data_IF_005564005635
#
_entry.id   IF_005564005635
#
_cell.length_a   1.000
_cell.length_b   1.000
_cell.length_c   1.000
_cell.angle_alpha   90.00
_cell.angle_beta   90.00
_cell.angle_gamma   90.00
#
_symmetry.space_group_name_H-M   'P 1'
#
loop_
_entity.id
_entity.type
_entity.pdbx_description
1 polymer ?
#
# COMPACT_ATOMS: atom_id res chain seq x y z
N UNK A 1 6.47 -2.77 -20.28
CA UNK A 1 5.23 -1.91 -19.69
C UNK A 1 5.55 -1.09 -18.25
N UNK A 2 5.32 0.20 -18.19
CA UNK A 2 6.01 1.19 -16.90
C UNK A 2 5.18 1.16 -16.05
N UNK A 3 5.48 0.80 -14.34
CA UNK A 3 4.91 0.81 -13.49
C UNK A 3 3.55 1.85 -13.38
N UNK A 4 2.34 1.87 -12.73
CA UNK A 4 2.08 2.34 -12.11
C UNK A 4 3.02 3.81 -11.72
N UNK A 5 3.30 3.41 -10.84
CA UNK A 5 4.53 4.74 -10.21
C UNK A 5 4.87 5.06 -10.96
N UNK A 6 5.69 5.06 -11.90
CA UNK A 6 6.05 5.89 -13.14
C UNK A 6 5.09 6.18 -13.98
N UNK A 7 4.26 6.11 -14.46
CA UNK A 7 3.05 6.30 -15.51
C UNK A 7 2.23 7.89 -14.46
N UNK A 8 1.83 7.79 -13.38
CA UNK A 8 1.45 8.60 -12.38
C UNK A 8 2.34 10.13 -12.13
N UNK A 9 3.79 9.80 -12.52
CA UNK A 9 4.68 10.93 -11.83
C UNK A 9 4.95 11.70 -12.91
N UNK A 10 4.54 10.86 -14.17
CA UNK A 10 4.78 11.31 -15.85
C UNK A 10 3.60 12.36 -16.02
N UNK A 11 2.77 11.83 -15.37
CA UNK A 11 1.04 12.92 -15.55
C UNK A 11 0.96 13.84 -14.54
N UNK A 12 1.67 13.42 -13.42
CA UNK A 12 0.93 14.33 -12.07
C UNK A 12 2.20 14.61 -11.31
N UNK A 13 3.49 15.07 -11.96
CA UNK A 13 4.75 15.79 -11.34
C UNK A 13 4.47 17.03 -10.61
N UNK A 14 3.46 17.93 -11.25
CA UNK A 14 3.30 19.16 -9.99
C UNK A 14 2.24 18.33 -8.89
N UNK A 15 1.76 17.30 -8.59
CA UNK A 15 0.75 16.96 -7.48
C UNK A 15 1.31 15.76 -6.57
N UNK A 16 2.17 15.30 -7.46
CA UNK A 16 2.57 14.19 -6.75
C UNK A 16 4.21 14.18 -6.32
N UNK A 17 4.43 13.85 -5.29
CA UNK A 17 5.98 13.82 -4.52
C UNK A 17 6.19 12.49 -4.02
N UNK A 18 7.68 12.24 -4.71
CA UNK A 18 8.07 11.11 -4.51
C UNK A 18 8.92 10.89 -3.06
N UNK A 19 8.51 9.70 -2.38
CA UNK A 19 9.34 9.47 -0.71
C UNK A 19 9.93 8.16 -0.86
N UNK A 20 11.33 8.32 -0.49
CA UNK A 20 11.85 7.22 0.03
C UNK A 20 11.18 6.93 1.45
N UNK A 21 10.93 5.06 0.95
CA UNK A 21 10.61 4.86 2.71
C UNK A 21 10.92 3.24 2.87
N UNK A 22 11.33 2.74 3.88
CA UNK A 22 11.56 1.47 4.33
C UNK A 22 10.21 0.66 3.83
N UNK A 23 10.77 -0.76 3.81
CA UNK A 23 9.52 -1.56 2.88
C UNK A 23 8.21 -1.63 3.96
N UNK A 24 9.03 -1.64 5.31
CA UNK A 24 7.83 -1.70 6.13
C UNK A 24 7.17 -0.33 6.49
N UNK A 25 7.72 0.53 6.26
CA UNK A 25 6.23 1.56 6.15
C UNK A 25 5.66 1.71 5.70
N UNK A 26 6.08 0.98 4.01
CA UNK A 26 5.09 1.33 3.15
C UNK A 26 3.95 0.17 3.32
N UNK A 27 4.42 -0.90 3.67
CA UNK A 27 3.26 -2.47 4.73
C UNK A 27 2.72 -1.71 5.00
N UNK A 28 3.05 -0.75 6.73
CA UNK A 28 1.90 -0.46 7.09
C UNK A 28 1.19 1.04 6.35
N UNK A 29 1.84 1.47 5.79
CA UNK A 29 0.84 2.18 4.90
C UNK A 29 -0.65 2.07 3.82
N UNK A 30 0.05 1.14 3.47
CA UNK A 30 -0.75 0.12 2.86
C UNK A 30 -1.84 -0.56 4.13
N UNK A 31 -1.47 -1.23 4.90
CA UNK A 31 -2.96 -1.64 6.15
C UNK A 31 -3.21 -0.65 5.98
N UNK A 32 -3.04 0.95 6.57
CA UNK A 32 -4.12 1.81 6.27
C UNK A 32 -4.78 2.27 5.59
N UNK A 33 -4.36 2.17 4.27
CA UNK A 33 -5.16 2.32 3.26
C UNK A 33 -6.54 1.21 3.10
N UNK A 34 -6.02 -0.23 3.59
CA UNK A 34 -6.91 -1.15 3.68
C UNK A 34 -7.94 -0.92 4.92
N UNK A 35 -7.34 -0.26 6.00
CA UNK A 35 -8.35 0.40 6.77
C UNK A 35 -9.03 1.15 6.77
N UNK A 36 -8.87 1.79 5.95
CA UNK A 36 -10.12 3.28 5.77
C UNK A 36 -11.29 2.52 4.97
N UNK A 37 -10.83 1.60 4.61
CA UNK A 37 -11.98 0.63 3.61
C UNK A 37 -12.67 0.06 4.54
N UNK A 38 -11.95 -0.73 5.85
CA UNK A 38 -12.87 -1.47 6.80
C UNK A 38 -13.60 -0.66 7.60
N UNK A 39 -12.91 0.28 8.41
CA UNK A 39 -13.03 1.23 9.52
C UNK A 39 -14.44 2.01 8.94
N UNK A 40 -14.45 2.34 7.47
CA UNK A 40 -15.28 2.98 7.61
C UNK A 40 -16.88 2.76 6.48
N UNK A 41 -16.71 1.46 6.24
CA UNK A 41 -17.24 0.46 5.51
C UNK A 41 -17.55 1.53 4.23
N UNK A 42 -16.48 1.16 3.27
CA UNK A 42 -17.14 1.97 2.40
C UNK A 42 -17.22 1.03 1.35
N UNK A 43 -18.21 1.23 -0.08
CA UNK A 43 -18.98 0.11 -0.93
C UNK A 43 -17.57 0.48 -2.15
N UNK A 44 -16.67 0.19 -1.92
CA UNK A 44 -15.81 0.87 -2.49
C UNK A 44 -14.92 -0.23 -3.36
N UNK A 45 -14.56 0.10 -4.91
CA UNK A 45 -13.95 -0.69 -5.61
C UNK A 45 -12.44 -0.65 -5.04
N UNK A 46 -11.90 -1.77 -4.91
CA UNK A 46 -10.62 -2.14 -4.58
C UNK A 46 -9.59 -2.78 -5.38
N UNK A 47 -8.87 -1.79 -5.88
CA UNK A 47 -7.58 -2.61 -7.01
C UNK A 47 -6.20 -2.55 -5.90
N UNK A 48 -5.46 -4.04 -6.22
CA UNK A 48 -4.41 -3.65 -4.90
C UNK A 48 -3.53 -4.64 -6.21
N UNK A 49 -2.50 -4.01 -6.31
CA UNK A 49 -1.34 -4.64 -6.49
C UNK A 49 0.14 -5.30 -5.67
N UNK A 50 -0.19 -7.13 -5.06
CA UNK A 50 0.43 -7.43 -3.97
C UNK A 50 1.96 -7.53 -4.21
N UNK A 51 2.77 -7.51 -3.41
CA UNK A 51 4.16 -8.20 -3.82
C UNK A 51 3.99 -9.30 -3.78
N UNK A 52 5.32 -10.37 -4.92
CA UNK A 52 4.93 -11.49 -4.99
C UNK A 52 5.49 -12.17 -3.50
N UNK A 53 4.62 -13.52 -3.04
CA UNK A 53 5.16 -13.87 -1.80
C UNK A 53 4.76 -15.80 -2.52
N UNK A 54 5.38 -16.44 -2.38
CA UNK A 54 4.84 -17.88 -2.93
C UNK A 54 4.67 -18.15 -1.23
N UNK A 55 5.08 -17.66 0.01
CA UNK A 55 4.12 -18.07 0.67
C UNK A 55 3.91 -16.89 1.50
N UNK A 56 2.20 -16.86 2.04
CA UNK A 56 1.79 -15.75 2.69
C UNK A 56 1.55 -16.46 3.94
N UNK A 57 1.48 -15.22 4.80
CA UNK A 57 1.23 -15.91 6.00
C UNK A 57 -0.52 -15.62 6.68
N UNK A 58 -1.26 -16.70 7.70
CA UNK A 58 -2.43 -16.66 7.85
C UNK A 58 -3.14 -15.11 8.47
N UNK A 59 -2.38 -14.28 8.41
CA UNK A 59 -2.84 -12.96 8.92
C UNK A 59 -3.08 -12.09 7.71
N UNK A 60 -1.90 -12.26 6.63
CA UNK A 60 -2.48 -11.90 5.21
C UNK A 60 -3.33 -12.68 4.47
N UNK A 61 -3.66 -13.61 4.51
CA UNK A 61 -4.75 -14.11 3.80
C UNK A 61 -6.25 -14.11 4.33
N UNK A 62 -5.71 -13.96 5.82
CA UNK A 62 -7.64 -13.35 6.53
C UNK A 62 -7.69 -11.77 6.00
N UNK A 63 -6.50 -11.00 5.66
CA UNK A 63 -6.32 -9.61 5.31
C UNK A 63 -6.80 -9.62 4.15
N UNK A 64 -6.38 -10.18 3.01
CA UNK A 64 -6.89 -10.49 1.77
C UNK A 64 -8.67 -10.75 1.56
N UNK A 65 -9.36 -11.66 2.53
CA UNK A 65 -10.33 -12.26 2.68
C UNK A 65 -11.08 -10.84 3.11
N UNK A 66 -10.95 -10.30 4.00
CA UNK A 66 -11.73 -9.35 4.49
C UNK A 66 -12.19 -8.03 3.86
N UNK A 67 -11.01 -7.65 3.00
CA UNK A 67 -11.20 -6.38 2.27
C UNK A 67 -12.03 -7.10 0.96
N UNK A 68 -11.56 -8.30 0.53
CA UNK A 68 -12.62 -9.34 -0.72
C UNK A 68 -14.28 -8.92 0.06
N UNK A 69 -14.59 -9.47 1.25
CA UNK A 69 -15.53 -9.63 1.22
C UNK A 69 -16.23 -7.86 1.49
N UNK A 70 -15.37 -6.92 2.39
CA UNK A 70 -15.94 -5.74 2.89
C UNK A 70 -16.39 -4.92 1.38
N UNK A 71 -15.29 -4.92 0.48
CA UNK A 71 -15.42 -4.22 -0.49
C UNK A 71 -16.88 -4.22 -1.65
N UNK A 72 -17.16 -3.40 -2.59
CA UNK A 72 -18.06 -3.53 -3.77
C UNK A 72 -17.34 -4.23 -4.31
N UNK A 73 -16.43 -4.38 -4.77
CA UNK A 73 -15.52 -5.07 -5.94
C UNK A 73 -13.68 -4.97 -5.38
N UNK A 74 -13.29 -5.66 -5.66
CA UNK A 74 -12.14 -6.47 -5.10
C UNK A 74 -11.11 -6.71 -6.25
N UNK A 75 -9.98 -6.27 -7.09
CA UNK A 75 -9.29 -6.66 -8.10
C UNK A 75 -7.87 -6.54 -7.44
N UNK A 76 -7.12 -7.84 -7.10
CA UNK A 76 -5.55 -8.61 -6.90
C UNK A 76 -4.67 -8.52 -7.95
N UNK A 77 -3.90 -7.88 -8.34
CA UNK A 77 -2.79 -8.06 -9.12
C UNK A 77 -1.95 -9.18 -7.99
N UNK A 78 -1.47 -10.20 -8.45
CA UNK A 78 -0.86 -11.33 -8.09
C UNK A 78 0.07 -11.88 -8.93
N UNK A 79 1.39 -12.10 -8.25
CA UNK A 79 2.38 -12.95 -9.37
C UNK A 79 1.65 -14.35 -9.80
N UNK A 80 2.57 -14.97 -10.39
CA UNK A 80 1.84 -16.42 -11.37
C UNK A 80 1.82 -17.49 -9.92
N UNK A 81 3.18 -17.08 -9.43
CA UNK A 81 3.56 -18.05 -8.27
C UNK A 81 2.71 -17.82 -6.56
N UNK A 82 2.29 -16.80 -6.63
CA UNK A 82 1.89 -16.36 -5.40
C UNK A 82 0.87 -17.58 -4.56
N UNK A 83 1.09 -17.58 -3.30
CA UNK A 83 0.38 -18.55 -2.50
C UNK A 83 -1.50 -18.08 -2.98
N UNK A 84 -1.75 -17.00 -3.07
CA UNK A 84 -3.31 -16.63 -3.01
C UNK A 84 -3.98 -17.42 -4.79
N UNK A 85 -2.81 -17.86 -5.53
CA UNK A 85 -3.72 -18.48 -6.33
C UNK A 85 -4.32 -20.10 -6.39
N UNK A 86 -3.57 -20.63 -5.20
CA UNK A 86 -3.90 -22.14 -4.89
C UNK A 86 -4.84 -21.81 -3.76
N UNK A 87 -5.41 -20.81 -3.51
CA UNK A 87 -6.40 -20.72 -2.04
C UNK A 87 -7.90 -19.88 -2.37
N UNK A 88 -8.49 -20.32 -1.80
CA UNK A 88 -9.79 -20.34 -1.97
C UNK A 88 -9.87 -18.82 -0.70
N UNK A 89 -10.66 -17.53 -1.30
CA UNK A 89 -10.55 -16.35 -0.75
C UNK A 89 -12.18 -15.90 -0.94
N UNK A 90 -12.70 -16.71 -0.98
CA UNK A 90 -14.22 -16.60 -0.07
C UNK A 90 -14.25 -17.92 1.26
N UNK A 91 -14.81 -17.22 2.36
CA UNK A 91 -14.94 -18.07 3.09
C UNK A 91 -15.99 -18.41 3.35
N UNK A 92 -17.27 -17.56 3.22
CA UNK A 92 -18.92 -18.10 2.77
C UNK A 92 -19.61 -17.81 1.63
N UNK A 93 -20.49 -18.37 1.10
CA UNK A 93 -20.68 -18.94 0.06
C UNK A 93 -21.44 -17.32 -0.53
N UNK A 94 -21.80 -16.84 0.48
CA UNK A 94 -22.72 -14.91 0.40
C UNK A 94 -21.48 -14.39 0.41
N UNK A 95 -20.23 -14.58 0.42
CA UNK A 95 -19.09 -13.74 0.39
C UNK A 95 -18.69 -13.29 -0.97
N UNK A 96 -18.26 -12.19 -1.26
CA UNK A 96 -18.27 -11.68 -2.84
C UNK A 96 -16.47 -12.52 -2.37
N UNK A 97 -16.37 -13.34 -4.02
CA UNK A 97 -14.56 -13.81 -4.41
C UNK A 97 -14.15 -12.36 -5.07
N UNK A 98 -13.13 -12.25 -4.02
CA UNK A 98 -12.05 -11.14 -5.00
C UNK A 98 -11.92 -11.54 -6.36
N UNK A 99 -11.50 -10.72 -7.59
CA UNK A 99 -11.33 -11.26 -9.09
C UNK A 99 -9.34 -11.39 -8.66
N UNK A 100 -9.09 -12.20 -9.19
CA UNK A 100 -7.91 -12.24 -8.85
C UNK A 100 -6.94 -11.81 -10.24
N UNK A 101 -6.26 -10.61 -10.67
CA UNK A 101 -5.28 -10.65 -11.78
C UNK A 101 -3.72 -11.30 -11.38
N UNK A 102 -3.79 -12.71 -12.24
CA UNK A 102 -2.09 -12.83 -12.31
C UNK A 102 -1.40 -11.92 -13.42
N UNK A 103 -0.38 -11.93 -12.97
CA UNK A 103 0.78 -11.05 -13.79
C UNK A 103 1.39 -11.59 -14.76
N UNK A 104 1.68 -11.20 -15.43
CA UNK A 104 2.54 -11.56 -16.42
C UNK A 104 3.59 -12.46 -16.04
N UNK A 105 4.77 -13.44 -16.53
CA UNK A 105 5.91 -14.13 -16.11
C UNK A 105 7.21 -12.79 -15.92
N UNK A 106 7.10 -12.29 -17.46
CA UNK A 106 8.06 -11.52 -17.80
C UNK A 106 7.53 -10.05 -16.94
N UNK A 107 6.70 -9.67 -16.56
CA UNK A 107 6.53 -8.59 -15.42
C UNK A 107 7.59 -8.10 -14.05
N UNK A 108 8.90 -7.56 -14.97
CA UNK A 108 10.27 -7.79 -13.48
C UNK A 108 9.71 -6.48 -12.86
N UNK A 109 8.80 -5.68 -12.56
CA UNK A 109 8.63 -4.57 -11.96
C UNK A 109 7.73 -5.22 -10.70
N UNK A 110 8.52 -4.93 -9.75
CA UNK A 110 8.51 -5.07 -8.59
C UNK A 110 7.87 -3.71 -7.95
N UNK A 111 6.12 -3.90 -8.15
CA UNK A 111 5.10 -2.74 -7.88
C UNK A 111 4.38 -3.26 -6.95
N UNK A 112 3.83 -2.45 -6.14
CA UNK A 112 2.87 -2.42 -4.83
C UNK A 112 1.83 -0.93 -4.61
N UNK A 113 0.70 -1.00 -5.18
CA UNK A 113 -0.19 -0.23 -5.63
C UNK A 113 -1.70 -0.83 -4.34
N UNK A 114 -2.11 0.29 -4.30
CA UNK A 114 -3.61 -0.02 -3.50
C UNK A 114 -4.70 1.51 -3.97
N UNK A 115 -5.37 0.86 -4.63
CA UNK A 115 -6.62 2.18 -5.57
C UNK A 115 -7.71 1.93 -4.46
N UNK A 116 -8.42 2.83 -4.10
CA UNK A 116 -10.13 2.92 -3.48
C UNK A 116 -10.26 4.15 -4.01
N UNK A 117 -11.79 3.49 -4.82
CA UNK A 117 -12.83 4.20 -5.77
C UNK A 117 -14.14 3.80 -4.98
N UNK A 118 -14.72 4.93 -4.53
CA UNK A 118 -15.88 5.13 -3.90
C UNK A 118 -16.63 6.11 -4.24
N UNK A 119 -18.25 6.12 -4.01
CA UNK A 119 -18.53 7.67 -4.44
C UNK A 119 -18.20 8.60 -3.44
N UNK A 120 -17.91 8.59 -2.31
CA UNK A 120 -17.61 9.70 -1.19
C UNK A 120 -15.65 9.61 -0.65
N UNK A 121 -15.27 9.03 -1.34
CA UNK A 121 -13.45 8.75 -0.87
C UNK A 121 -12.81 8.16 -2.54
N UNK A 122 -11.69 8.84 -2.40
CA UNK A 122 -10.64 8.04 -3.69
C UNK A 122 -9.58 8.16 -2.76
N UNK A 123 -8.58 7.13 -2.73
CA UNK A 123 -7.34 7.26 -2.65
C UNK A 123 -6.30 6.09 -3.17
N UNK A 124 -5.14 6.56 -3.44
CA UNK A 124 -4.23 6.11 -3.72
C UNK A 124 -2.94 5.79 -3.56
N UNK A 125 -2.03 4.98 -3.06
CA UNK A 125 -1.08 4.44 -2.59
C UNK A 125 0.18 3.74 -3.85
N UNK A 126 0.78 3.95 -4.47
CA UNK A 126 1.88 3.04 -5.31
C UNK A 126 3.07 3.21 -4.94
N UNK A 127 4.00 2.12 -5.08
CA UNK A 127 5.67 1.87 -4.55
C UNK A 127 6.44 1.03 -5.71
N UNK A 128 6.92 1.28 -6.03
CA UNK A 128 8.36 0.44 -7.11
C UNK A 128 9.78 0.33 -6.41
N UNK A 129 10.29 -0.78 -6.20
CA UNK A 129 11.15 -1.19 -5.99
C UNK A 129 12.42 -1.08 -7.09
N UNK A 130 13.44 0.53 -7.03
CA UNK A 130 14.74 0.25 -8.09
C UNK A 130 15.76 -0.45 -7.75
N UNK A 131 15.44 -1.84 -8.59
CA UNK A 131 16.69 -2.81 -9.11
C UNK A 131 18.03 -2.23 -9.41
N UNK A 132 18.24 -0.83 -10.10
CA UNK A 132 19.44 -0.60 -10.87
C UNK A 132 20.51 0.21 -9.82
N UNK A 133 20.19 0.07 -8.43
CA UNK A 133 21.71 0.53 -7.93
C UNK A 133 22.27 -0.53 -7.52
N UNK A 134 23.60 -1.19 -8.45
CA UNK A 134 24.67 -1.60 -8.58
C UNK A 134 25.21 -1.46 -7.16
N UNK A 135 25.47 -2.15 -6.24
CA UNK A 135 26.43 -2.23 -4.95
C UNK A 135 26.08 -1.38 -3.54
N UNK A 136 24.99 -0.80 -2.90
CA UNK A 136 24.92 -0.39 -1.64
C UNK A 136 23.50 -1.10 -1.73
N UNK A 137 23.26 -1.10 -0.48
CA UNK A 137 22.35 -1.48 0.29
C UNK A 137 21.11 -0.63 0.20
N UNK A 138 20.17 -1.14 -0.66
CA UNK A 138 18.61 0.69 -1.10
C UNK A 138 18.20 0.23 0.51
N UNK A 139 18.74 1.63 0.87
CA UNK A 139 17.59 1.50 2.18
C UNK A 139 16.00 1.88 2.31
N UNK A 140 15.76 1.78 1.22
CA UNK A 140 14.18 2.01 0.82
C UNK A 140 13.56 2.09 -0.60
N UNK A 141 12.37 1.55 -0.88
CA UNK A 141 11.66 1.92 -2.13
C UNK A 141 10.80 3.35 -1.97
N UNK A 142 10.97 3.94 -3.45
CA UNK A 142 10.12 4.87 -3.76
C UNK A 142 8.34 4.56 -4.05
N UNK A 143 8.24 6.06 -3.01
CA UNK A 143 6.38 6.12 -2.89
C UNK A 143 5.94 7.04 -2.88
N UNK A 144 4.75 6.71 -3.60
CA UNK A 144 3.61 8.12 -3.79
C UNK A 144 2.49 7.58 -2.65
N UNK A 145 1.74 8.80 -2.65
CA UNK A 145 0.20 8.12 -2.05
C UNK A 145 -0.65 9.79 -2.43
N UNK A 146 -1.74 9.94 -2.76
CA UNK A 146 -2.59 10.79 -2.82
C UNK A 146 -4.30 10.45 -2.42
N UNK A 147 -4.87 11.67 -2.12
CA UNK A 147 -6.71 11.52 -2.09
C UNK A 147 -7.19 12.46 -2.85
N UNK A 148 -6.39 12.70 -4.16
CA UNK A 148 -7.12 13.37 -4.93
C UNK A 148 -7.41 12.67 -6.22
N UNK A 149 -9.08 13.06 -6.24
CA UNK A 149 -9.91 12.12 -7.34
C UNK A 149 -9.16 11.95 -8.65
N UNK A 150 -8.70 13.27 -9.24
CA UNK A 150 -8.01 13.47 -10.53
C UNK A 150 -6.83 12.68 -11.05
N UNK A 151 -5.91 12.50 -9.86
CA UNK A 151 -4.83 11.56 -10.00
C UNK A 151 -5.42 10.03 -9.66
N UNK A 152 -6.68 9.61 -9.11
CA UNK A 152 -6.78 8.41 -9.09
C UNK A 152 -7.77 7.86 -9.79
N UNK A 153 -8.85 8.69 -10.33
CA UNK A 153 -9.23 8.76 -11.95
C UNK A 153 -8.02 8.25 -13.32
N UNK A 154 -6.90 9.08 -13.16
CA UNK A 154 -5.61 9.07 -14.15
C UNK A 154 -5.12 7.36 -13.74
N UNK A 155 -4.97 6.88 -12.49
CA UNK A 155 -4.44 5.78 -12.31
C UNK A 155 -5.53 4.07 -12.77
N UNK A 156 -7.38 4.84 -12.25
CA UNK A 156 -8.24 3.72 -12.84
C UNK A 156 -7.62 3.68 -14.58
N UNK A 157 -7.64 5.23 -15.21
CA UNK A 157 -7.86 4.42 -16.38
C UNK A 157 -6.26 3.87 -17.32
N UNK A 158 -5.30 4.26 -16.47
CA UNK A 158 -3.85 3.63 -16.98
C UNK A 158 -4.18 2.07 -16.55
N UNK A 159 -4.56 1.62 -15.27
CA UNK A 159 -5.14 0.00 -15.35
C UNK A 159 -6.29 -0.11 -16.11
N UNK A 160 -7.22 0.34 -16.50
CA UNK A 160 -8.10 0.03 -17.40
C UNK A 160 -7.27 -0.79 -18.68
N UNK A 161 -6.53 -0.01 -19.01
CA UNK A 161 -6.00 -0.12 -20.14
C UNK A 161 -4.50 -1.42 -20.21
N UNK A 162 -4.67 -1.62 -19.11
CA UNK A 162 -3.33 -2.55 -18.57
C UNK A 162 -3.98 -3.63 -19.05
N UNK A 163 -5.46 -3.75 -17.96
CA UNK A 163 -5.78 -4.69 -17.99
C UNK A 163 -6.54 -5.26 -19.31
N UNK A 164 -7.14 -4.51 -20.10
CA UNK A 164 -7.27 -4.51 -21.39
C UNK A 164 -6.27 -5.08 -21.99
N UNK A 165 -5.11 -4.81 -22.35
CA UNK A 165 -4.06 -5.10 -22.94
C UNK A 165 -3.77 -6.72 -22.16
N UNK A 166 -3.60 -7.00 -21.24
CA UNK A 166 -2.61 -8.08 -20.49
C UNK A 166 -3.67 -9.16 -20.23
N UNK A 167 -5.24 -9.01 -19.99
CA UNK A 167 -6.10 -9.62 -19.58
C UNK A 167 -7.62 -9.25 -20.68
N UNK A 168 -7.61 -9.56 -21.17
CA UNK A 168 -9.28 -8.91 -22.53
C UNK A 168 -10.47 -9.78 -21.84
N UNK A 169 -10.61 -10.60 -21.47
CA UNK A 169 -11.11 -11.53 -20.97
C UNK A 169 -12.03 -11.11 -19.44
N UNK A 170 -11.37 -9.73 -18.77
CA UNK A 170 -11.59 -9.22 -17.29
C UNK A 170 -11.95 -8.79 -17.80
N UNK A 171 -11.08 -7.69 -19.02
CA UNK A 171 -11.44 -6.02 -19.07
C UNK A 171 -13.07 -5.49 -18.66
N UNK A 172 -13.78 -6.20 -19.54
CA UNK A 172 -15.20 -5.62 -19.39
C UNK A 172 -15.52 -5.63 -18.44
N UNK A 173 -15.04 -6.26 -17.01
CA UNK A 173 -15.53 -6.40 -15.68
C UNK A 173 -15.04 -5.80 -15.04
N UNK A 174 -13.75 -5.86 -15.10
CA UNK A 174 -13.26 -4.30 -14.72
C UNK A 174 -13.44 -2.93 -14.94
N UNK A 175 -13.68 -2.88 -16.26
CA UNK A 175 -13.97 -1.56 -16.65
C UNK A 175 -15.56 -1.00 -16.05
N UNK A 176 -16.42 -1.72 -16.13
CA UNK A 176 -17.72 -1.64 -15.62
C UNK A 176 -17.48 -1.30 -14.06
N UNK A 177 -16.65 -1.99 -13.30
CA UNK A 177 -16.65 -1.85 -11.87
C UNK A 177 -16.26 -0.74 -11.80
N UNK A 178 -14.98 0.31 -12.65
CA UNK A 178 -14.27 1.03 -12.26
C UNK A 178 -15.10 2.55 -13.04
N UNK A 179 -16.18 2.28 -14.01
CA UNK A 179 -17.50 3.44 -13.94
C UNK A 179 -18.41 3.80 -13.03
N UNK A 180 -18.78 1.86 -12.39
CA UNK A 180 -19.67 1.85 -11.37
C UNK A 180 -19.17 3.05 -10.02
N UNK A 181 -18.19 2.81 -9.72
CA UNK A 181 -17.25 3.01 -8.66
C UNK A 181 -16.70 4.53 -8.39
N UNK A 182 -16.74 5.37 -9.16
CA UNK A 182 -15.76 6.38 -9.40
C UNK A 182 -16.64 7.78 -8.53
N UNK A 183 -16.25 8.37 -8.26
CA UNK A 183 -16.32 9.35 -7.14
C UNK A 183 -16.96 10.36 -7.96
N UNK A 184 -18.64 10.77 -7.53
CA UNK A 184 -19.24 12.09 -8.11
C UNK A 184 -18.77 13.32 -7.23
N UNK A 185 -18.61 13.05 -5.69
CA UNK A 185 -18.02 14.33 -5.11
C UNK A 185 -17.64 13.27 -3.67
N UNK A 186 -16.14 14.38 -3.38
CA UNK A 186 -15.44 13.57 -2.49
C UNK A 186 -15.28 14.20 -0.72
N UNK A 187 -15.96 13.10 0.19
CA UNK A 187 -16.46 13.61 1.62
C UNK A 187 -15.15 14.74 2.20
N UNK A 188 -15.33 15.35 2.16
CA UNK A 188 -14.37 16.72 2.82
C UNK A 188 -14.16 15.88 4.57
N UNK A 189 -14.75 15.72 5.22
CA UNK A 189 -14.86 15.23 6.48
C UNK A 189 -13.78 13.82 6.48
N UNK A 190 -14.26 13.14 5.68
CA UNK A 190 -13.32 11.49 5.53
C UNK A 190 -12.04 11.66 5.06
N UNK A 191 -11.93 12.62 4.07
CA UNK A 191 -10.12 13.11 3.56
C UNK A 191 -9.92 13.51 4.30
N UNK A 192 -9.98 14.13 5.18
CA UNK A 192 -9.70 15.31 6.00
C UNK A 192 -9.22 14.11 7.80
N UNK A 193 -9.96 13.26 7.73
CA UNK A 193 -9.97 12.02 8.79
C UNK A 193 -8.68 11.50 8.88
N UNK A 194 -9.00 10.89 7.34
CA UNK A 194 -8.03 9.92 7.07
C UNK A 194 -6.59 10.84 6.55
N UNK A 195 -6.62 11.86 6.26
CA UNK A 195 -4.98 12.31 5.80
C UNK A 195 -4.64 12.38 7.32
N UNK A 196 -5.21 13.00 8.25
CA UNK A 196 -4.78 13.69 9.71
C UNK A 196 -4.01 11.92 10.45
N UNK A 197 -4.82 11.25 10.16
CA UNK A 197 -4.19 9.68 10.80
C UNK A 197 -3.28 9.19 10.25
N UNK A 198 -3.11 9.35 8.79
CA UNK A 198 -1.74 9.03 8.20
C UNK A 198 -0.81 10.06 8.64
N UNK A 199 -0.86 11.01 8.62
CA UNK A 199 0.26 12.30 9.29
C UNK A 199 0.72 11.93 10.14
N UNK A 200 -0.22 11.36 11.28
CA UNK A 200 -0.13 10.97 12.41
C UNK A 200 1.04 9.47 12.61
N UNK A 201 0.77 8.61 11.45
CA UNK A 201 1.27 7.36 11.76
C UNK A 201 2.48 7.34 10.93
N UNK A 202 2.89 8.51 9.99
CA UNK A 202 4.15 8.82 9.85
C UNK A 202 4.78 9.63 10.71
N UNK A 203 4.45 11.19 11.27
CA UNK A 203 5.20 11.24 12.54
C UNK A 203 5.60 10.32 13.28
N UNK A 204 4.78 9.18 13.41
CA UNK A 204 5.16 8.65 14.87
C UNK A 204 5.84 7.30 14.56
N UNK A 205 5.83 7.05 13.51
CA UNK A 205 7.42 6.06 12.44
C UNK A 205 8.56 7.12 12.40
N UNK A 206 8.44 8.22 12.36
CA UNK A 206 9.83 9.02 12.02
C UNK A 206 10.18 9.04 13.31
N UNK A 207 9.70 9.56 14.48
CA UNK A 207 9.93 9.16 15.99
C UNK A 207 10.81 7.90 16.06
N UNK A 208 10.35 7.02 16.02
CA UNK A 208 10.84 5.66 15.88
C UNK A 208 12.06 4.89 15.38
N UNK A 209 11.93 5.76 14.47
CA UNK A 209 13.61 5.68 13.69
C UNK A 209 14.50 6.28 13.90
N UNK A 210 14.37 7.88 14.58
CA UNK A 210 15.10 8.76 15.24
C UNK A 210 15.60 7.85 16.45
N UNK A 211 14.73 7.04 17.07
CA UNK A 211 15.11 6.40 18.20
C UNK A 211 15.64 5.14 17.98
N UNK A 212 15.85 4.65 17.25
CA UNK A 212 16.67 3.44 16.53
C UNK A 212 18.03 3.87 16.33
N UNK A 213 18.17 4.63 15.04
CA UNK A 213 19.32 5.50 14.54
C UNK A 213 20.25 5.98 15.74
N UNK A 214 19.93 6.24 17.27
CA UNK A 214 20.43 6.64 18.20
C UNK A 214 21.18 5.72 19.02
N UNK A 215 20.15 4.69 19.02
CA UNK A 215 20.56 3.76 20.12
C UNK A 215 21.54 2.81 19.43
N UNK A 216 21.44 2.68 17.59
CA UNK A 216 22.16 2.08 16.75
C UNK A 216 23.98 2.77 16.94
N UNK A 217 23.88 4.40 17.01
CA UNK A 217 24.80 5.22 16.70
C UNK A 217 25.61 5.14 18.27
N UNK A 218 24.95 4.98 19.27
CA UNK A 218 25.79 4.46 20.92
C UNK A 218 26.44 2.97 21.00
N UNK A 219 25.38 1.92 20.17
CA UNK A 219 26.17 0.71 20.17
C UNK A 219 27.59 1.10 19.64
N UNK A 220 27.64 1.56 18.49
CA UNK A 220 28.78 1.45 17.39
C UNK A 220 29.62 2.32 17.92
N UNK A 221 29.46 3.39 19.23
CA UNK A 221 30.55 4.65 19.28
C UNK A 221 30.67 3.93 21.39
N UNK A 222 30.34 3.09 21.74
CA UNK A 222 30.26 2.85 23.06
C UNK A 222 30.71 1.05 23.22
N UNK A 223 31.52 0.92 23.75
CA UNK A 223 32.34 -0.55 24.26
C UNK A 223 31.59 -0.44 25.64
N UNK A 224 31.32 0.40 26.32
CA UNK A 224 30.27 0.44 27.91
C UNK A 224 29.22 0.12 27.78
N UNK A 225 28.99 -1.47 28.33
CA UNK A 225 27.50 -1.98 28.47
C UNK A 225 26.35 -0.92 28.77
N UNK A 226 26.62 -0.17 29.83
CA UNK A 226 25.82 0.41 30.75
C UNK A 226 25.44 1.71 30.45
N UNK A 227 26.61 2.40 29.35
CA UNK A 227 25.98 3.34 28.86
C UNK A 227 25.09 3.36 27.63
N UNK A 228 25.18 2.00 26.92
CA UNK A 228 24.21 1.51 25.80
C UNK A 228 23.05 1.29 26.45
N UNK A 229 23.02 0.16 27.70
CA UNK A 229 22.01 -0.06 28.42
C UNK A 229 21.20 1.00 28.81
N UNK A 230 21.51 2.44 28.92
CA UNK A 230 21.27 3.64 29.48
C UNK A 230 20.54 4.16 28.26
N UNK A 231 21.28 4.60 27.52
CA UNK A 231 20.48 5.03 26.18
C UNK A 231 19.78 4.35 25.22
N UNK A 232 19.53 3.26 25.39
CA UNK A 232 18.56 2.20 25.19
C UNK A 232 17.28 2.31 26.24
N UNK A 233 17.48 2.73 27.24
CA UNK A 233 16.79 2.57 28.27
C UNK A 233 15.77 3.65 28.02
N UNK A 234 16.57 5.28 27.79
CA UNK A 234 16.25 6.10 27.68
C UNK A 234 15.09 6.50 26.42
N UNK A 235 15.58 5.90 25.57
CA UNK A 235 15.07 6.21 23.92
C UNK A 235 14.10 5.20 24.07
N UNK A 236 14.09 4.38 24.52
CA UNK A 236 12.40 3.19 24.57
C UNK A 236 11.62 4.02 25.43
N UNK A 237 12.05 4.69 27.03
CA UNK A 237 10.79 5.38 27.38
C UNK A 237 10.57 6.23 26.66
N UNK A 238 11.05 7.10 25.82
CA UNK A 238 10.71 8.64 24.77
C UNK A 238 10.05 7.77 23.91
N UNK A 239 9.96 6.74 23.46
CA UNK A 239 9.04 6.30 21.96
C UNK A 239 7.81 5.72 22.74
N UNK A 240 8.00 5.15 24.16
CA UNK A 240 6.75 4.43 24.67
C UNK A 240 5.80 5.96 25.67
N UNK A 241 6.49 6.53 25.65
CA UNK A 241 5.65 7.98 25.77
C UNK A 241 5.95 7.57 27.76
N UNK A 242 6.93 6.59 28.26
CA UNK A 242 6.95 6.73 29.97
C UNK A 242 8.03 7.20 30.36
N UNK A 243 7.47 8.20 31.32
CA UNK A 243 8.69 8.80 32.26
C UNK A 243 9.63 7.79 33.32
N UNK A 244 10.58 7.43 32.88
CA UNK A 244 11.49 6.68 34.17
C UNK A 244 12.03 8.07 34.93
#
# INVERSE_FOLDING_TARGET
MYSLYNALLIQHSKQLTSIRCAEQTIAQIHRYFEDVVLENNLSALVIEGLPLMPERSLRDLARVREIGRAAQRAFFFVGHTDALNNLPLRVNEQDREPILLRRAPEDTVFERFVVIADARFSALLASVRNTEEDGAESEGDEVIWTFEPDVVYSALEYLMARVAAERPFQAAGFSTAVRTSMPKATSLQLTVSVTTKLARLLQEQAGREIAVNRIATAIRNSLELDSILQTTVNEVGRALNVQL
#
